data_IF_659908729664
#
_entry.id   IF_659908729664
#
_cell.length_a   1.000
_cell.length_b   1.000
_cell.length_c   1.000
_cell.angle_alpha   90.00
_cell.angle_beta   90.00
_cell.angle_gamma   90.00
#
_symmetry.space_group_name_H-M   'P 1'
#
loop_
_entity.id
_entity.type
_entity.pdbx_description
1 polymer ?
#
# COMPACT_ATOMS: atom_id res chain seq x y z
N UNK A 1 -15.40 -7.21 -8.57
CA UNK A 1 -17.11 -6.70 -7.89
C UNK A 1 -17.60 -7.98 -8.29
N UNK A 2 -17.82 -8.53 -8.94
CA UNK A 2 -18.70 -10.14 -9.29
C UNK A 2 -18.54 -11.10 -8.17
N UNK A 3 -17.40 -11.38 -7.58
CA UNK A 3 -17.40 -12.07 -6.30
C UNK A 3 -18.01 -11.96 -4.74
N UNK A 4 -17.93 -10.30 -4.94
CA UNK A 4 -19.15 -9.46 -3.80
C UNK A 4 -20.29 -9.81 -4.18
N UNK A 5 -20.97 -9.34 -5.11
CA UNK A 5 -22.48 -9.80 -5.40
C UNK A 5 -22.83 -11.25 -5.26
N UNK A 6 -21.70 -12.76 -5.55
CA UNK A 6 -21.79 -13.75 -5.08
C UNK A 6 -21.66 -14.29 -3.73
N UNK A 7 -21.83 -13.27 -2.89
CA UNK A 7 -21.27 -13.29 -1.55
C UNK A 7 -22.56 -12.15 -1.45
N UNK A 8 -23.70 -12.04 -1.55
CA UNK A 8 -24.13 -10.93 -1.43
C UNK A 8 -23.99 -9.47 -0.59
N UNK A 9 -22.76 -8.73 -1.01
CA UNK A 9 -22.04 -8.31 -0.67
C UNK A 9 -21.67 -8.02 1.05
N UNK A 10 -21.27 -9.53 1.37
CA UNK A 10 -20.95 -9.85 2.79
C UNK A 10 -19.62 -10.52 2.79
N UNK A 11 -18.68 -10.24 1.90
CA UNK A 11 -17.61 -10.44 1.98
C UNK A 11 -16.50 -9.64 2.92
N UNK A 12 -15.99 -9.76 4.23
CA UNK A 12 -14.74 -9.12 4.59
C UNK A 12 -13.64 -9.87 4.40
N UNK A 13 -12.43 -9.02 4.32
CA UNK A 13 -11.01 -9.07 4.13
C UNK A 13 -10.25 -8.49 5.59
N UNK A 14 -9.79 -9.25 6.35
CA UNK A 14 -8.71 -8.83 7.75
C UNK A 14 -7.54 -9.11 6.81
N UNK A 15 -6.53 -7.95 6.91
CA UNK A 15 -5.50 -8.00 6.42
C UNK A 15 -3.96 -8.25 7.18
N UNK A 16 -3.52 -9.25 7.63
CA UNK A 16 -2.22 -8.82 8.10
C UNK A 16 -1.15 -9.55 7.79
N UNK A 17 -0.06 -9.08 8.23
CA UNK A 17 1.48 -9.23 7.93
C UNK A 17 2.47 -9.67 8.84
N UNK A 18 3.40 -10.90 8.68
CA UNK A 18 4.53 -11.42 9.73
C UNK A 18 5.48 -11.06 9.10
N UNK A 19 6.51 -10.76 9.88
CA UNK A 19 7.97 -10.65 9.02
C UNK A 19 8.47 -9.09 9.31
N UNK A 20 9.65 -9.00 8.29
CA UNK A 20 10.66 -7.61 8.36
C UNK A 20 10.47 -7.05 7.10
N UNK A 21 9.87 -8.10 5.97
CA UNK A 21 10.02 -7.62 4.49
C UNK A 21 8.35 -7.26 4.03
N UNK A 22 8.37 -6.34 3.37
CA UNK A 22 6.32 -6.16 2.50
C UNK A 22 7.40 -5.99 1.27
N UNK A 23 6.27 -7.44 1.34
CA UNK A 23 6.16 -7.46 -0.88
C UNK A 23 4.48 -8.55 -0.19
N UNK A 24 3.94 -8.65 -1.76
CA UNK A 24 2.74 -8.67 -1.79
C UNK A 24 2.28 -10.06 -0.74
N UNK A 25 3.20 -10.96 -1.29
CA UNK A 25 3.20 -12.59 -0.76
C UNK A 25 4.04 -12.82 0.98
N UNK A 26 3.52 -11.58 1.54
CA UNK A 26 4.32 -11.71 2.98
C UNK A 26 2.58 -11.45 3.74
N UNK A 27 1.67 -10.81 3.03
CA UNK A 27 0.53 -11.00 3.61
C UNK A 27 -0.71 -12.32 3.66
N UNK A 28 -0.93 -12.23 5.02
CA UNK A 28 -2.10 -13.18 5.44
C UNK A 28 -3.52 -12.24 4.99
N UNK A 29 -4.22 -13.13 4.03
CA UNK A 29 -5.53 -12.39 4.12
C UNK A 29 -6.67 -13.26 4.72
N UNK A 30 -7.53 -13.14 5.59
CA UNK A 30 -8.40 -14.12 6.29
C UNK A 30 -9.91 -13.39 5.73
N UNK A 31 -10.50 -14.33 4.66
CA UNK A 31 -11.70 -13.75 3.94
C UNK A 31 -12.93 -14.18 4.93
N UNK A 32 -13.80 -13.41 5.27
CA UNK A 32 -15.17 -14.09 5.93
C UNK A 32 -16.12 -13.72 5.24
N UNK A 33 -17.64 -14.01 5.42
CA UNK A 33 -18.57 -13.71 5.20
C UNK A 33 -19.67 -13.69 6.72
N UNK A 34 -20.03 -12.38 6.16
CA UNK A 34 -21.16 -11.64 7.78
C UNK A 34 -22.52 -12.25 7.14
N UNK A 35 -22.55 -14.05 7.24
CA UNK A 35 -23.83 -14.38 6.95
C UNK A 35 -24.99 -14.51 8.43
N UNK A 36 -26.14 -14.05 8.18
CA UNK A 36 -26.94 -14.57 9.15
C UNK A 36 -27.46 -16.07 9.68
N UNK A 37 -26.78 -16.49 8.47
CA UNK A 37 -27.16 -18.22 9.11
C UNK A 37 -25.65 -19.07 8.78
N UNK A 38 -24.47 -18.19 8.75
CA UNK A 38 -22.94 -18.74 9.18
C UNK A 38 -23.02 -19.59 7.78
N UNK A 39 -23.13 -19.07 6.68
CA UNK A 39 -22.64 -19.33 5.49
C UNK A 39 -21.46 -18.92 4.92
N UNK A 40 -20.33 -20.38 4.76
CA UNK A 40 -18.72 -19.36 4.42
C UNK A 40 -18.94 -18.94 3.49
N UNK A 41 -18.37 -17.89 2.68
CA UNK A 41 -17.36 -17.62 1.87
C UNK A 41 -17.62 -18.65 0.44
N UNK A 42 -17.80 -18.28 -0.79
CA UNK A 42 -17.72 -18.94 -2.06
C UNK A 42 -16.33 -19.51 -2.05
N UNK A 43 -15.83 -20.78 -2.61
CA UNK A 43 -15.15 -21.47 -2.95
C UNK A 43 -13.64 -20.67 -3.78
N UNK A 44 -14.47 -19.89 -4.07
CA UNK A 44 -12.92 -18.85 -5.11
C UNK A 44 -13.16 -17.87 -4.43
N UNK A 45 -13.73 -17.11 -3.15
CA UNK A 45 -13.71 -16.09 -2.49
C UNK A 45 -12.36 -15.77 -2.24
N UNK A 46 -12.12 -16.44 -1.60
CA UNK A 46 -10.28 -16.02 -0.75
C UNK A 46 -9.33 -15.98 -1.67
N UNK A 47 -9.50 -17.01 -2.91
CA UNK A 47 -8.25 -16.73 -4.15
C UNK A 47 -8.10 -15.44 -4.59
N UNK A 48 -10.03 -14.78 -4.63
CA UNK A 48 -10.18 -13.38 -5.88
C UNK A 48 -9.79 -12.81 -5.10
N UNK A 49 -10.22 -12.52 -3.83
CA UNK A 49 -9.91 -11.58 -2.94
C UNK A 49 -8.52 -11.15 -2.49
N UNK A 50 -7.64 -12.23 -2.51
CA UNK A 50 -6.39 -12.38 -1.99
C UNK A 50 -5.46 -11.74 -3.18
N UNK A 51 -5.88 -12.19 -3.95
CA UNK A 51 -5.63 -11.81 -5.62
C UNK A 51 -5.51 -10.31 -5.97
N UNK A 52 -6.90 -9.84 -5.62
CA UNK A 52 -7.07 -7.94 -5.77
C UNK A 52 -6.32 -7.26 -4.53
N UNK A 53 -6.26 -7.96 -3.74
CA UNK A 53 -5.20 -6.60 -2.26
C UNK A 53 -4.03 -7.41 -2.87
N UNK A 54 -3.38 -8.25 -3.35
CA UNK A 54 -2.24 -8.33 -3.83
C UNK A 54 -1.86 -7.35 -4.94
N UNK A 55 -2.53 -7.43 -5.92
CA UNK A 55 -2.72 -6.31 -6.93
C UNK A 55 -2.75 -4.74 -6.11
N UNK A 56 -3.20 -4.70 -5.42
CA UNK A 56 -3.41 -3.23 -4.52
C UNK A 56 -2.32 -3.15 -4.02
N UNK A 57 -1.48 -4.12 -3.47
CA UNK A 57 -0.29 -3.71 -2.24
C UNK A 57 0.61 -3.59 -3.19
N UNK A 58 0.80 -3.91 -4.44
CA UNK A 58 1.78 -4.35 -5.59
C UNK A 58 2.21 -2.62 -6.14
N UNK A 59 0.57 -2.32 -6.38
CA UNK A 59 0.32 -0.70 -6.84
C UNK A 59 0.65 0.34 -6.10
N UNK A 60 0.56 0.62 -4.67
CA UNK A 60 0.40 0.74 -3.77
C UNK A 60 2.09 0.89 -3.19
N UNK A 61 2.79 0.44 -3.55
CA UNK A 61 4.38 0.04 -2.53
C UNK A 61 4.83 0.52 -4.17
N UNK A 62 4.79 0.69 -5.18
CA UNK A 62 4.88 1.34 -6.61
C UNK A 62 4.62 2.69 -6.67
N UNK A 63 3.62 3.06 -6.27
CA UNK A 63 3.33 4.51 -5.95
C UNK A 63 4.11 5.78 -4.86
N UNK A 64 4.37 4.75 -3.89
CA UNK A 64 5.02 4.78 -2.59
C UNK A 64 6.25 5.63 -3.25
N UNK A 65 6.92 4.22 -4.15
CA UNK A 65 8.38 4.36 -4.18
C UNK A 65 8.65 5.36 -5.33
N UNK A 66 7.86 5.64 -6.57
CA UNK A 66 7.96 7.09 -7.07
C UNK A 66 7.62 8.18 -6.41
N UNK A 67 7.00 8.37 -5.62
CA UNK A 67 7.19 9.62 -4.78
C UNK A 67 8.15 9.73 -4.03
N UNK A 68 8.64 9.17 -3.43
CA UNK A 68 9.64 8.93 -2.38
C UNK A 68 10.94 9.44 -3.72
N UNK A 69 11.43 8.68 -4.55
CA UNK A 69 12.08 9.02 -5.68
C UNK A 69 12.14 10.60 -5.85
N UNK A 70 10.62 11.15 -6.68
CA UNK A 70 10.47 12.23 -6.89
C UNK A 70 11.05 13.44 -5.52
N UNK A 71 10.59 12.61 -4.26
CA UNK A 71 11.13 13.61 -2.93
C UNK A 71 12.32 13.74 -2.91
N UNK A 72 13.13 12.71 -2.82
CA UNK A 72 14.12 12.73 -2.55
C UNK A 72 15.38 13.39 -4.18
N UNK A 73 14.86 13.69 -4.91
CA UNK A 73 15.06 13.70 -5.84
C UNK A 73 16.41 14.97 -5.99
N UNK A 74 17.11 15.40 -6.88
CA UNK A 74 18.35 16.56 -6.63
C UNK A 74 17.47 17.87 -7.02
N UNK A 75 16.46 17.61 -7.66
CA UNK A 75 15.66 18.91 -8.18
C UNK A 75 14.59 19.03 -6.96
N UNK A 76 14.58 17.99 -6.36
CA UNK A 76 13.46 18.71 -5.70
C UNK A 76 13.85 19.18 -4.30
N UNK A 77 15.15 18.63 -3.82
CA UNK A 77 16.19 19.25 -2.69
C UNK A 77 16.30 20.81 -3.43
N UNK A 78 17.06 21.07 -4.50
CA UNK A 78 17.45 22.08 -4.97
C UNK A 78 16.39 23.32 -4.69
N UNK A 79 14.61 23.05 -5.18
CA UNK A 79 13.98 23.64 -5.57
C UNK A 79 13.30 24.34 -3.38
N UNK A 80 13.16 22.69 -2.76
CA UNK A 80 13.69 22.87 -1.25
C UNK A 80 14.24 23.85 -1.12
N UNK A 81 15.54 23.82 -0.99
CA UNK A 81 16.34 25.07 -0.68
C UNK A 81 16.44 26.24 -1.25
N UNK A 82 15.40 26.25 -2.67
CA UNK A 82 15.84 27.58 -2.90
C UNK A 82 14.68 28.83 -2.49
N UNK A 83 13.37 28.11 -2.11
CA UNK A 83 12.08 28.30 -1.71
C UNK A 83 11.99 28.98 -0.42
N UNK A 84 12.85 28.21 0.62
CA UNK A 84 13.02 27.92 1.94
C UNK A 84 14.21 29.40 2.29
N UNK A 85 15.07 29.71 1.26
CA UNK A 85 16.16 30.80 0.79
C UNK A 85 16.85 30.10 2.09
N UNK A 86 17.59 28.84 1.77
CA UNK A 86 18.65 28.73 2.46
C UNK A 86 19.96 28.56 1.83
N UNK A 87 20.90 28.96 2.85
CA UNK A 87 22.13 29.16 2.15
C UNK A 87 22.91 27.97 3.45
N UNK A 88 24.26 27.91 1.85
CA UNK A 88 25.51 27.07 3.09
C UNK A 88 26.92 26.77 2.54
N UNK A 89 27.96 27.11 3.28
CA UNK A 89 28.81 27.04 3.42
C UNK A 89 29.71 26.20 2.19
N UNK A 90 30.73 26.02 1.81
CA UNK A 90 31.33 25.23 0.90
C UNK A 90 31.64 24.07 2.05
N UNK A 91 31.32 23.78 3.45
CA UNK A 91 31.50 22.70 3.98
C UNK A 91 30.24 22.06 4.61
N UNK A 92 29.02 22.48 3.44
CA UNK A 92 27.67 22.39 4.25
C UNK A 92 27.26 22.67 5.34
N UNK A 93 27.81 23.85 5.97
CA UNK A 93 27.06 24.15 7.05
C UNK A 93 25.70 25.02 6.91
N UNK A 94 24.88 25.05 7.54
CA UNK A 94 23.95 26.01 7.43
C UNK A 94 24.53 27.55 7.54
N UNK A 95 24.34 28.52 7.28
CA UNK A 95 24.92 30.00 7.67
C UNK A 95 23.34 31.27 6.91
N UNK A 96 23.64 32.06 7.72
CA UNK A 96 22.55 32.88 7.29
C UNK A 96 21.27 33.02 8.44
#
# INVERSE_FOLDING_TARGET
QAIQRRNFYQLAAEVSHRGRYYHEYTMAVDVTRDSPTWQPPTEDAEEIVTEALRDLARWLYRQLQAEYDHLTSDEAIEEGIIVNEYTFTEGGRRFG
#
